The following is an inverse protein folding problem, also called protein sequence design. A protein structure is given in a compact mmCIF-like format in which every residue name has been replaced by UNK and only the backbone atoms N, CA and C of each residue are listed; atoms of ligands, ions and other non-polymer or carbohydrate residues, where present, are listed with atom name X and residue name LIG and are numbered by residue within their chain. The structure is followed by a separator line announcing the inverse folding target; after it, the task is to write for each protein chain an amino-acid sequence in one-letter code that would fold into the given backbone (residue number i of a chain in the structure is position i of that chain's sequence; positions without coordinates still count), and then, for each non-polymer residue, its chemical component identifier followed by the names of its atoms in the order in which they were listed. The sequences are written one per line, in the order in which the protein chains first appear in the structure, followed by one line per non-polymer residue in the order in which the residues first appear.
data_IF_561634059034
#
_entry.id   IF_561634059034
#
_cell.length_a   1.000
_cell.length_b   1.000
_cell.length_c   1.000
_cell.angle_alpha   90.00
_cell.angle_beta   90.00
_cell.angle_gamma   90.00
#
_symmetry.space_group_name_H-M   'P 1'
#
loop_
_entity.id
_entity.type
_entity.pdbx_description
1 polymer ?
#
# COMPACT_ATOMS: atom_id res chain seq x y z
N UNK A 1 0.59 14.46 20.77
CA UNK A 1 0.16 13.27 20.14
C UNK A 1 -0.04 14.06 18.73
N UNK A 2 0.53 13.50 17.84
CA UNK A 2 0.41 14.08 16.43
C UNK A 2 -0.83 13.32 15.97
N UNK A 3 -1.75 14.31 15.18
CA UNK A 3 -2.70 13.88 14.23
C UNK A 3 -2.41 12.73 13.60
N UNK A 4 -2.90 11.52 13.55
CA UNK A 4 -3.02 10.75 12.37
C UNK A 4 -4.18 10.45 11.93
N UNK A 5 -3.92 10.86 10.43
CA UNK A 5 -4.87 10.70 9.13
C UNK A 5 -4.58 9.65 8.65
N UNK A 6 -6.18 8.87 8.45
CA UNK A 6 -6.32 7.63 7.63
C UNK A 6 -6.70 8.23 6.02
N UNK A 7 -6.09 7.90 4.98
CA UNK A 7 -6.20 7.74 3.30
C UNK A 7 -6.92 6.54 3.08
N UNK A 8 -7.81 6.91 2.42
CA UNK A 8 -9.07 5.33 2.17
C UNK A 8 -9.13 5.50 0.53
N UNK A 9 -8.58 4.29 0.14
CA UNK A 9 -8.42 4.02 -1.48
C UNK A 9 -8.78 2.59 -1.69
N UNK A 10 -9.76 1.89 -2.84
CA UNK A 10 -9.95 0.85 -3.39
C UNK A 10 -10.20 -0.38 -1.98
N UNK A 11 -10.77 0.43 -0.86
CA UNK A 11 -11.05 -0.53 0.22
C UNK A 11 -9.77 -0.90 0.83
N UNK A 12 -8.72 -0.12 0.74
CA UNK A 12 -7.63 -0.46 1.75
C UNK A 12 -7.71 1.30 2.41
N UNK A 13 -6.97 0.91 3.29
CA UNK A 13 -6.55 2.60 4.57
C UNK A 13 -5.09 2.18 4.83
N UNK A 14 -4.77 3.69 4.62
CA UNK A 14 -3.18 3.73 4.86
C UNK A 14 -3.00 5.13 6.04
N UNK A 15 -2.19 4.76 7.01
CA UNK A 15 -2.19 5.90 8.48
C UNK A 15 -0.80 7.07 7.08
N UNK A 16 -1.29 8.10 7.08
CA UNK A 16 0.36 8.81 7.19
C UNK A 16 -0.19 10.34 7.88
N UNK A 17 0.85 10.94 8.06
CA UNK A 17 1.28 12.33 8.58
C UNK A 17 -0.42 13.36 7.55
N UNK A 18 -1.34 14.08 8.94
CA UNK A 18 -1.97 14.94 7.98
C UNK A 18 -1.78 15.89 7.92
N UNK A 19 -0.43 16.47 7.29
CA UNK A 19 0.27 17.40 6.76
C UNK A 19 0.31 16.81 5.19
N UNK A 20 0.04 15.92 5.41
CA UNK A 20 0.26 15.04 3.36
C UNK A 20 -1.10 15.57 2.72
N UNK A 21 -0.50 16.11 1.37
CA UNK A 21 -2.04 16.30 0.54
C UNK A 21 -1.58 15.41 -0.30
N UNK A 22 -2.76 15.11 -1.20
CA UNK A 22 -3.44 13.95 -1.72
C UNK A 22 -4.05 13.99 -2.86
N UNK A 23 -3.46 13.47 -3.75
CA UNK A 23 -4.13 13.45 -5.29
C UNK A 23 -4.11 11.92 -6.11
N UNK A 24 -5.60 12.15 -6.71
CA UNK A 24 -5.66 10.73 -8.41
C UNK A 24 -5.00 10.75 -9.21
N UNK A 25 -4.33 9.88 -8.96
CA UNK A 25 -3.51 9.71 -10.66
C UNK A 25 -3.91 8.42 -11.32
N UNK A 26 -3.52 8.36 -12.89
CA UNK A 26 -3.77 7.40 -13.76
C UNK A 26 -5.77 7.56 -13.75
N UNK A 27 -6.33 8.16 -13.98
CA UNK A 27 -7.90 8.01 -13.90
C UNK A 27 -8.24 7.54 -12.65
N UNK A 28 -7.86 7.79 -10.99
CA UNK A 28 -8.25 7.31 -10.16
C UNK A 28 -8.03 5.97 -9.65
N UNK A 29 -6.88 5.44 -10.18
CA UNK A 29 -6.00 4.16 -10.42
C UNK A 29 -4.81 4.07 -8.97
N UNK A 30 -4.53 5.04 -8.98
CA UNK A 30 -3.74 4.90 -8.05
C UNK A 30 -3.79 6.20 -7.07
N UNK A 31 -3.72 6.22 -5.77
CA UNK A 31 -3.59 7.54 -4.65
C UNK A 31 -2.17 7.54 -3.85
N UNK A 32 -2.05 9.09 -4.76
CA UNK A 32 -0.47 9.62 -4.42
C UNK A 32 -1.04 10.35 -3.39
N UNK A 33 -0.03 10.55 -2.25
CA UNK A 33 0.19 11.22 -0.65
C UNK A 33 1.73 11.68 -1.02
N UNK A 34 2.04 12.89 -0.59
CA UNK A 34 2.93 13.84 -0.44
C UNK A 34 3.18 14.83 0.57
N UNK A 35 4.21 14.99 1.43
CA UNK A 35 4.48 16.17 1.79
C UNK A 35 5.09 17.47 1.29
N UNK A 36 4.92 18.43 2.03
CA UNK A 36 4.96 20.04 1.89
C UNK A 36 6.42 19.92 0.87
N UNK A 37 7.16 19.86 -0.10
CA UNK A 37 8.49 20.10 -0.38
C UNK A 37 8.67 18.95 -1.36
N UNK A 38 7.65 18.09 -1.43
CA UNK A 38 7.80 16.55 -2.21
C UNK A 38 8.86 16.32 -1.49
N UNK A 39 9.62 16.06 0.03
CA UNK A 39 10.65 14.96 0.47
C UNK A 39 10.19 13.74 0.46
N UNK A 40 9.08 13.22 0.99
CA UNK A 40 8.05 12.22 1.16
C UNK A 40 6.80 11.99 0.17
N UNK A 41 6.62 10.79 -0.11
CA UNK A 41 5.54 10.54 -1.06
C UNK A 41 5.37 9.04 -1.34
N UNK A 42 4.03 8.73 -0.81
CA UNK A 42 2.95 7.35 -1.02
C UNK A 42 2.56 7.27 -2.00
N UNK A 43 2.35 6.57 -2.63
CA UNK A 43 1.52 5.76 -3.56
C UNK A 43 0.86 4.71 -3.58
N UNK A 44 -0.68 4.07 -3.59
CA UNK A 44 -1.12 3.04 -3.26
C UNK A 44 -2.06 3.18 -4.44
N UNK A 45 -2.21 1.86 -4.93
CA UNK A 45 -3.01 1.36 -5.56
C UNK A 45 -3.41 -0.23 -4.97
N UNK A 46 -5.16 -0.48 -5.79
CA UNK A 46 -4.96 -2.04 -5.72
C UNK A 46 -5.23 -2.55 -6.63
N UNK A 47 -5.12 -4.12 -6.13
CA UNK A 47 -5.70 -5.25 -7.77
C UNK A 47 -6.58 -6.11 -7.38
N UNK A 48 -7.34 -6.79 -8.16
CA UNK A 48 -7.90 -8.11 -8.04
C UNK A 48 -7.08 -8.94 -8.67
N UNK A 49 -6.70 -10.02 -7.87
CA UNK A 49 -5.87 -10.99 -8.03
C UNK A 49 -6.52 -12.43 -7.90
N UNK A 50 -6.77 -13.14 -9.11
CA UNK A 50 -7.11 -14.42 -9.54
C UNK A 50 -6.93 -15.17 -9.97
N UNK A 51 -6.70 -17.02 -9.44
CA UNK A 51 -5.64 -17.94 -9.85
C UNK A 51 -6.36 -18.32 -11.47
N UNK A 52 -5.62 -18.96 -12.31
CA UNK A 52 -6.16 -18.69 -13.61
C UNK A 52 -7.03 -20.39 -13.47
N UNK A 53 -7.05 -21.26 -12.58
CA UNK A 53 -7.74 -22.68 -11.95
C UNK A 53 -9.12 -22.25 -11.50
N UNK A 54 -9.23 -21.03 -11.03
CA UNK A 54 -10.27 -20.07 -10.16
C UNK A 54 -10.40 -20.43 -9.00
N UNK A 55 -9.10 -21.13 -8.47
CA UNK A 55 -8.91 -21.63 -6.58
C UNK A 55 -8.82 -19.87 -6.18
N UNK A 56 -9.00 -19.61 -4.76
CA UNK A 56 -8.78 -18.93 -3.96
C UNK A 56 -6.96 -19.37 -4.08
N UNK A 57 -6.39 -17.85 -4.04
CA UNK A 57 -4.61 -17.63 -3.77
C UNK A 57 -4.13 -17.60 -2.98
N UNK A 58 -3.02 -17.98 -2.45
CA UNK A 58 -2.79 -17.86 -0.72
C UNK A 58 -1.73 -17.09 -0.88
N UNK A 59 -1.69 -16.31 0.35
CA UNK A 59 -0.44 -15.34 0.62
C UNK A 59 0.86 -15.56 0.09
N UNK A 60 1.28 -16.76 0.22
CA UNK A 60 2.52 -17.76 0.00
C UNK A 60 3.04 -17.10 -1.52
N UNK A 61 1.74 -17.85 -2.37
CA UNK A 61 2.19 -17.80 -3.94
C UNK A 61 2.16 -16.42 -4.33
N UNK A 62 1.99 -15.61 -3.66
CA UNK A 62 2.32 -13.70 -4.15
C UNK A 62 3.52 -13.59 -3.67
N UNK A 63 3.97 -13.73 -1.89
CA UNK A 63 4.74 -13.04 -1.67
C UNK A 63 6.34 -13.70 -1.81
N UNK A 64 6.50 -15.37 -2.55
CA UNK A 64 7.03 -16.06 -2.79
C UNK A 64 8.00 -15.22 -3.94
N UNK A 65 7.00 -14.46 -4.77
CA UNK A 65 7.19 -13.85 -6.05
C UNK A 65 7.63 -11.92 -5.76
N UNK A 66 7.36 -11.74 -4.82
CA UNK A 66 7.80 -10.17 -4.20
C UNK A 66 8.42 -10.48 -2.88
N UNK A 67 9.42 -9.50 -2.71
CA UNK A 67 10.51 -8.20 -4.10
C UNK A 67 11.05 -9.35 -5.07
N UNK A 68 10.90 -9.06 -6.03
CA UNK A 68 11.77 -9.72 -7.12
C UNK A 68 13.53 -10.05 -7.02
N UNK A 69 14.10 -11.39 -6.94
CA UNK A 69 15.34 -11.89 -6.22
C UNK A 69 16.36 -11.07 -6.64
N UNK A 70 16.46 -10.70 -7.97
CA UNK A 70 17.10 -9.87 -8.58
C UNK A 70 17.71 -8.32 -7.37
N UNK A 71 16.68 -8.07 -7.28
CA UNK A 71 16.80 -6.47 -6.44
C UNK A 71 17.36 -6.89 -4.96
N UNK A 72 18.18 -5.77 -5.17
CA UNK A 72 19.00 -6.13 -3.33
C UNK A 72 18.60 -4.37 -2.78
N UNK A 73 18.76 -4.92 -1.05
CA UNK A 73 17.98 -4.07 -0.31
C UNK A 73 17.72 -5.01 0.76
N UNK A 74 17.18 -3.59 1.76
CA UNK A 74 16.63 -4.50 3.30
C UNK A 74 15.22 -4.97 3.10
N UNK A 75 14.97 -6.02 3.37
CA UNK A 75 13.73 -6.94 3.15
C UNK A 75 12.77 -6.77 4.62
N UNK A 76 11.70 -6.67 4.16
CA UNK A 76 10.54 -6.95 5.68
C UNK A 76 9.45 -7.84 4.94
N UNK A 77 8.66 -8.76 6.33
CA UNK A 77 7.86 -8.98 6.25
C UNK A 77 6.53 -8.23 7.33
N UNK A 78 5.49 -8.27 6.95
CA UNK A 78 4.41 -8.02 7.85
C UNK A 78 3.12 -8.99 7.71
N UNK A 79 2.60 -9.55 8.81
CA UNK A 79 1.54 -10.05 8.74
C UNK A 79 0.58 -9.86 10.15
N UNK A 80 -0.93 -9.40 9.93
CA UNK A 80 -1.58 -9.28 10.94
C UNK A 80 -2.78 -9.93 10.47
N UNK A 81 -3.85 -10.34 10.82
CA UNK A 81 -4.96 -10.92 11.00
C UNK A 81 -5.15 -11.78 9.66
N UNK A 82 -5.40 -11.41 9.06
CA UNK A 82 -6.26 -11.95 7.22
C UNK A 82 -4.73 -11.21 6.27
N UNK A 83 -3.82 -10.44 6.59
CA UNK A 83 -3.03 -9.55 5.54
C UNK A 83 -1.60 -10.22 5.74
N UNK A 84 -0.82 -10.33 4.69
CA UNK A 84 0.45 -10.64 4.41
C UNK A 84 0.76 -9.62 3.67
N UNK A 85 2.28 -9.73 3.91
CA UNK A 85 2.76 -8.50 2.96
C UNK A 85 4.40 -8.57 3.04
N UNK A 86 5.16 -7.95 1.93
CA UNK A 86 6.70 -7.86 2.10
C UNK A 86 6.65 -6.43 1.58
N UNK A 87 7.82 -6.33 1.62
CA UNK A 87 8.62 -4.74 1.06
C UNK A 87 9.95 -4.86 0.90
N UNK A 88 10.62 -4.04 0.50
CA UNK A 88 11.97 -3.86 -0.36
C UNK A 88 12.31 -2.32 0.55
N UNK A 89 13.47 -1.96 0.45
CA UNK A 89 13.92 -0.66 1.05
C UNK A 89 15.26 -0.50 0.27
N UNK A 90 15.46 -0.30 -0.85
CA UNK A 90 16.29 0.26 -1.66
C UNK A 90 16.26 1.48 -1.94
N UNK A 91 18.12 2.08 -2.67
CA UNK A 91 18.32 3.17 -3.28
C UNK A 91 17.46 2.84 -4.57
N UNK A 92 16.99 3.57 -5.63
CA UNK A 92 16.27 3.31 -6.45
C UNK A 92 16.19 5.28 -7.38
N UNK A 93 16.65 4.88 -8.74
CA UNK A 93 16.04 6.00 -9.79
C UNK A 93 14.17 5.97 -9.45
N UNK A 94 14.28 7.55 -9.89
CA UNK A 94 12.55 7.74 -9.35
C UNK A 94 13.02 8.65 -10.89
N UNK A 95 11.25 8.24 -11.79
CA UNK A 95 11.07 9.28 -13.14
C UNK A 95 11.04 10.75 -12.82
N UNK A 96 10.48 10.88 -11.33
CA UNK A 96 10.27 12.12 -11.37
C UNK A 96 11.46 13.22 -10.36
N UNK A 97 12.47 12.41 -10.09
CA UNK A 97 13.59 12.80 -9.49
C UNK A 97 14.95 12.65 -9.84
N UNK A 98 15.85 13.65 -10.26
CA UNK A 98 16.88 13.36 -11.32
C UNK A 98 18.12 12.72 -10.54
N UNK A 99 18.13 12.60 -9.20
CA UNK A 99 18.75 12.29 -8.19
C UNK A 99 18.40 11.02 -7.82
N UNK A 100 19.25 10.12 -7.17
CA UNK A 100 18.75 8.68 -6.65
C UNK A 100 17.95 8.99 -5.36
N UNK A 101 16.78 8.77 -5.15
CA UNK A 101 16.22 8.57 -3.93
C UNK A 101 15.86 7.53 -3.52
N UNK A 102 15.40 7.19 -2.24
CA UNK A 102 15.56 5.93 -1.30
C UNK A 102 13.93 5.78 -1.25
N UNK A 103 13.90 4.59 -1.86
CA UNK A 103 12.08 3.75 -2.12
C UNK A 103 11.91 2.50 -1.30
N UNK A 104 10.84 2.48 -0.64
CA UNK A 104 9.88 0.96 0.00
C UNK A 104 8.91 0.20 -1.22
N UNK A 105 9.51 -0.48 -2.04
CA UNK A 105 8.48 -0.69 -3.01
C UNK A 105 7.96 -2.41 -2.13
N UNK A 106 6.53 -2.28 -2.04
CA UNK A 106 5.84 -3.43 -0.96
C UNK A 106 4.51 -3.49 -1.72
N UNK A 107 4.24 -4.72 -1.05
CA UNK A 107 2.81 -5.34 -1.95
C UNK A 107 1.87 -5.50 0.12
N UNK A 108 0.76 -5.48 0.02
CA UNK A 108 0.08 -5.96 1.02
C UNK A 108 -0.91 -7.29 0.20
N UNK A 109 -1.44 -8.24 0.72
CA UNK A 109 -2.10 -9.04 0.57
C UNK A 109 -3.09 -9.64 1.13
N UNK A 110 -4.48 -10.07 0.71
CA UNK A 110 -5.60 -10.02 1.65
C UNK A 110 -6.64 -11.16 0.62
N UNK A 111 -6.08 -12.41 0.73
CA UNK A 111 -6.37 -13.42 0.54
C UNK A 111 -7.66 -13.92 0.05
N UNK A 112 -9.05 -13.95 1.38
CA UNK A 112 -10.04 -14.03 1.38
C UNK A 112 -10.86 -12.61 0.90
N UNK A 113 -10.19 -11.46 0.56
CA UNK A 113 -10.78 -10.57 -0.35
C UNK A 113 -10.88 -10.72 -2.05
N UNK A 114 -9.84 -11.64 -2.23
CA UNK A 114 -9.23 -11.76 -3.43
C UNK A 114 -8.58 -10.25 -4.22
N UNK A 115 -7.95 -9.85 -3.24
CA UNK A 115 -6.97 -8.53 -3.36
C UNK A 115 -5.59 -8.35 -2.86
N UNK A 116 -5.16 -7.19 -3.55
CA UNK A 116 -3.85 -7.05 -3.29
C UNK A 116 -4.03 -5.45 -3.16
N UNK A 117 -2.63 -5.07 -2.57
CA UNK A 117 -2.63 -3.62 -2.58
C UNK A 117 -1.02 -3.28 -2.83
N UNK A 118 -1.25 -2.37 -3.99
CA UNK A 118 0.89 -2.48 -4.15
C UNK A 118 0.99 -0.48 -2.98
N UNK A 119 1.82 -0.67 -2.60
CA UNK A 119 2.68 0.49 -1.92
C UNK A 119 3.72 0.92 -2.55
N UNK A 120 4.31 1.87 -2.96
CA UNK A 120 5.33 2.73 -3.19
C UNK A 120 5.87 4.12 -2.51
N UNK A 121 6.91 3.81 -1.62
CA UNK A 121 7.53 4.85 -0.90
C UNK A 121 8.31 5.90 -1.29
N UNK A 122 8.56 6.67 -1.39
CA UNK A 122 9.68 7.61 -1.99
C UNK A 122 9.95 8.53 -0.66
N UNK A 123 11.30 8.74 -0.66
CA UNK A 123 11.77 9.63 0.47
C UNK A 123 13.99 9.84 -0.01
N UNK A 124 13.59 11.17 0.35
CA UNK A 124 14.79 11.49 -0.09
C UNK A 124 16.00 11.08 0.84
N UNK A 125 15.78 11.05 1.56
CA UNK A 125 17.00 10.77 2.94
C UNK A 125 16.51 8.92 3.63
N UNK A 126 17.96 8.53 3.83
CA UNK A 126 17.71 6.86 4.33
C UNK A 126 17.51 6.59 5.89
N UNK A 127 17.32 7.85 6.26
CA UNK A 127 16.38 7.96 7.93
C UNK A 127 15.39 7.90 7.62
N UNK A 128 14.88 8.46 7.07
CA UNK A 128 12.86 8.00 6.71
C UNK A 128 12.72 6.19 6.81
N UNK A 129 13.39 6.22 6.63
CA UNK A 129 13.23 3.89 5.91
C UNK A 129 12.45 3.48 7.43
N UNK A 130 12.42 3.82 8.60
CA UNK A 130 11.50 3.06 10.08
C UNK A 130 10.23 4.05 9.25
N UNK A 131 9.79 5.84 9.35
CA UNK A 131 8.76 5.45 9.07
C UNK A 131 7.89 5.43 7.87
N UNK A 132 8.68 4.52 6.47
CA UNK A 132 8.07 4.06 5.33
C UNK A 132 7.62 3.02 5.82
N UNK A 133 8.70 2.21 6.70
CA UNK A 133 8.14 0.42 6.86
C UNK A 133 7.17 0.86 7.62
N UNK A 134 6.77 1.69 8.98
CA UNK A 134 5.91 1.47 9.49
C UNK A 134 4.51 2.63 9.12
N UNK A 135 4.44 3.04 7.92
CA UNK A 135 3.19 3.56 7.38
C UNK A 135 2.91 2.76 6.22
N UNK A 136 3.92 1.85 5.58
CA UNK A 136 3.09 0.75 4.72
C UNK A 136 2.73 -0.43 5.67
N UNK A 137 3.25 -0.75 7.05
CA UNK A 137 2.57 -1.72 8.02
C UNK A 137 1.34 -1.12 8.25
N UNK A 138 0.81 0.04 8.56
CA UNK A 138 -0.05 0.91 8.69
C UNK A 138 -1.49 0.28 7.94
N UNK A 139 -1.24 -0.30 6.80
CA UNK A 139 -2.27 -0.72 5.30
C UNK A 139 -3.40 -1.53 6.35
N UNK A 140 -4.09 -1.30 6.26
CA UNK A 140 -5.30 -2.56 6.62
C UNK A 140 -6.31 -2.76 5.14
N UNK A 141 -7.34 -3.28 5.83
CA UNK A 141 -8.52 -3.66 4.54
C UNK A 141 -9.38 -2.88 5.54
N UNK A 142 -10.44 -2.41 5.04
CA UNK A 142 -12.05 -1.51 5.22
C UNK A 142 -12.67 -2.67 5.03
N UNK A 143 -13.73 -3.09 5.62
CA UNK A 143 -14.68 -3.60 5.17
C UNK A 143 -15.15 -2.98 3.84
N UNK A 144 -15.66 -3.71 3.03
CA UNK A 144 -16.94 -3.17 2.46
C UNK A 144 -17.66 -2.70 2.66
N UNK A 145 -18.33 -1.35 2.25
CA UNK A 145 -19.68 -0.86 3.00
C UNK A 145 -20.62 -1.77 3.25
N UNK A 146 -20.83 -1.87 4.26
CA UNK A 146 -22.60 -3.26 4.62
C UNK A 146 -23.49 -2.12 3.84
N UNK A 147 -23.98 -2.42 2.65
CA UNK A 147 -24.87 -2.59 2.10
C UNK A 147 -26.30 -2.66 3.14
N UNK A 148 -26.78 -1.80 3.90
CA UNK A 148 -27.80 -1.59 4.30
C UNK A 148 -28.53 -1.88 3.11
N UNK A 149 -29.24 -2.90 2.82
CA UNK A 149 -30.09 -3.38 2.09
C UNK A 149 -31.18 -2.36 2.27
N UNK A 150 -32.38 -2.09 0.96
CA UNK A 150 -33.25 -1.18 1.63
C UNK A 150 -34.58 -2.05 2.48
N UNK A 151 -34.30 -1.36 3.25
CA UNK A 151 -35.35 -1.78 4.49
C UNK A 151 -36.65 -2.15 4.31
N UNK A 152 -37.45 -3.54 4.36
CA UNK A 152 -38.57 -3.84 3.98
C UNK A 152 -39.70 -2.67 4.48
N UNK A 153 -40.10 -2.35 3.80
CA UNK A 153 -40.93 -0.99 3.82
C UNK A 153 -42.41 -1.79 4.28
N UNK A 154 -42.49 -1.65 5.43
CA UNK A 154 -43.76 -2.81 5.72
C UNK A 154 -44.96 -1.45 6.08
N UNK A 155 -45.98 -1.66 5.34
CA UNK A 155 -46.84 -0.88 5.15
C UNK A 155 -48.01 -1.72 4.26
#
# INVERSE_FOLDING_TARGET
MIPIRFYFHCGWAIQVDPTFDSELLYGGETLRMFDPGERREVSLSSMIYRRHDGAPFTAKEVLDTFPPHEMSGLRYEHERGQLAGAALWMLGESDDEPEPCWVLMAIMVCPEAGRLARCTIVCKDESDRDWAVDTWRSITRTPPPVQVGPGAATS
#
